data_IF_903604992862
#
_entry.id   IF_903604992862
#
_cell.length_a   1.000
_cell.length_b   1.000
_cell.length_c   1.000
_cell.angle_alpha   90.00
_cell.angle_beta   90.00
_cell.angle_gamma   90.00
#
_symmetry.space_group_name_H-M   'P 1'
#
loop_
_entity.id
_entity.type
_entity.pdbx_description
1 polymer ?
#
# COMPACT_ATOMS: atom_id res chain seq x y z
N UNK A 1 -24.53 -16.48 -10.96
CA UNK A 1 -24.74 -15.14 -11.60
C UNK A 1 -23.52 -14.47 -12.95
N UNK A 2 -23.84 -13.32 -13.39
CA UNK A 2 -22.99 -13.34 -14.42
C UNK A 2 -21.99 -12.43 -13.59
N UNK A 3 -20.90 -12.32 -14.13
CA UNK A 3 -19.96 -11.31 -13.39
C UNK A 3 -20.53 -9.61 -13.09
N UNK A 4 -21.14 -9.21 -14.81
CA UNK A 4 -21.70 -7.76 -14.74
C UNK A 4 -22.57 -7.69 -13.44
N UNK A 5 -23.50 -8.48 -13.46
CA UNK A 5 -25.00 -7.89 -12.51
C UNK A 5 -23.89 -8.50 -10.95
N UNK A 6 -23.40 -9.10 -10.61
CA UNK A 6 -22.51 -8.88 -9.34
C UNK A 6 -21.78 -7.70 -8.97
N UNK A 7 -21.26 -7.36 -10.73
CA UNK A 7 -20.23 -5.46 -9.97
C UNK A 7 -21.46 -4.38 -10.20
N UNK A 8 -22.58 -4.76 -10.73
CA UNK A 8 -23.99 -4.10 -10.35
C UNK A 8 -24.23 -3.63 -8.91
N UNK A 9 -24.71 -4.59 -8.80
CA UNK A 9 -25.47 -5.13 -7.37
C UNK A 9 -24.69 -4.56 -5.85
N UNK A 10 -23.52 -4.72 -6.21
CA UNK A 10 -21.80 -4.40 -5.22
C UNK A 10 -22.16 -2.60 -5.10
N UNK A 11 -21.92 -2.14 -6.44
CA UNK A 11 -21.88 -0.63 -6.79
C UNK A 11 -23.17 0.33 -6.06
N UNK A 12 -24.58 -0.99 -6.74
CA UNK A 12 -25.64 -0.28 -5.91
C UNK A 12 -26.00 0.02 -4.22
N UNK A 13 -24.96 -1.30 -3.42
CA UNK A 13 -25.01 -0.88 -2.18
C UNK A 13 -24.14 -0.18 -1.63
N UNK A 14 -22.86 0.17 -2.60
CA UNK A 14 -21.98 0.67 -2.06
C UNK A 14 -22.39 1.88 -1.68
N UNK A 15 -23.04 2.63 -3.39
CA UNK A 15 -23.69 3.79 -3.35
C UNK A 15 -24.72 4.10 -2.38
N UNK A 16 -25.34 3.74 -1.79
CA UNK A 16 -26.39 3.21 -0.89
C UNK A 16 -25.73 3.79 0.88
N UNK A 17 -24.50 3.15 0.86
CA UNK A 17 -23.86 2.98 2.11
C UNK A 17 -22.83 4.43 2.11
N UNK A 18 -22.39 5.19 1.06
CA UNK A 18 -22.07 6.65 1.12
C UNK A 18 -22.79 7.50 0.92
N UNK A 19 -24.13 7.31 0.58
CA UNK A 19 -25.05 8.33 0.24
C UNK A 19 -25.00 9.36 1.15
N UNK A 20 -24.92 10.38 1.80
CA UNK A 20 -24.98 11.57 2.68
C UNK A 20 -26.23 11.60 3.12
N UNK A 21 -27.55 11.37 2.17
CA UNK A 21 -28.61 11.81 2.63
C UNK A 21 -29.01 10.43 3.48
N UNK A 22 -28.41 9.73 3.52
CA UNK A 22 -28.49 8.17 4.23
C UNK A 22 -28.02 8.80 5.84
N UNK A 23 -27.18 9.38 5.94
CA UNK A 23 -26.50 9.58 7.23
C UNK A 23 -27.22 9.85 8.10
N UNK A 24 -27.24 9.53 9.42
CA UNK A 24 -28.08 10.28 10.66
C UNK A 24 -28.13 11.73 10.64
N UNK A 25 -26.37 12.24 10.64
CA UNK A 25 -26.16 13.82 10.58
C UNK A 25 -27.62 14.67 9.90
N UNK A 26 -27.30 13.59 8.75
CA UNK A 26 -28.44 14.43 7.95
C UNK A 26 -30.08 14.60 8.21
N UNK A 27 -29.88 13.19 8.19
CA UNK A 27 -31.71 13.23 9.15
C UNK A 27 -31.60 14.14 10.46
N UNK A 28 -30.65 14.01 11.51
CA UNK A 28 -31.18 15.29 12.44
C UNK A 28 -30.73 16.64 11.99
N UNK A 29 -30.07 16.76 11.49
CA UNK A 29 -29.27 18.20 10.80
C UNK A 29 -30.89 19.58 11.21
N UNK A 30 -30.25 20.60 11.24
CA UNK A 30 -31.15 21.70 11.71
C UNK A 30 -32.27 22.40 10.46
N UNK A 31 -33.50 22.53 10.53
CA UNK A 31 -34.48 22.78 9.42
C UNK A 31 -34.20 24.33 9.33
N UNK A 32 -33.86 24.78 8.34
CA UNK A 32 -34.00 26.10 7.76
C UNK A 32 -35.19 26.98 8.73
N UNK A 33 -34.90 27.73 9.18
CA UNK A 33 -35.97 28.62 9.57
C UNK A 33 -36.48 29.74 8.16
N UNK A 34 -38.07 29.59 8.23
CA UNK A 34 -38.32 30.50 7.07
C UNK A 34 -39.13 29.56 6.33
N UNK A 35 -39.06 28.19 5.77
CA UNK A 35 -39.49 27.87 4.60
C UNK A 35 -40.81 27.85 4.77
N UNK A 36 -41.14 27.92 3.44
CA UNK A 36 -42.37 27.62 2.71
C UNK A 36 -43.35 26.14 3.03
N UNK A 37 -44.07 26.48 3.00
CA UNK A 37 -45.16 25.27 4.06
C UNK A 37 -44.99 23.54 3.00
N UNK A 38 -45.17 24.01 1.61
CA UNK A 38 -44.96 23.15 0.77
C UNK A 38 -43.68 22.85 0.81
N UNK A 39 -42.39 23.25 0.96
CA UNK A 39 -41.01 22.91 0.99
C UNK A 39 -40.46 22.20 2.02
N UNK A 40 -40.98 22.50 3.34
CA UNK A 40 -41.05 22.22 4.52
C UNK A 40 -41.73 20.49 4.93
N UNK A 41 -42.83 20.24 4.22
CA UNK A 41 -43.93 19.02 3.95
C UNK A 41 -42.93 18.42 2.87
N UNK A 42 -42.01 18.39 2.17
CA UNK A 42 -41.65 17.70 0.90
C UNK A 42 -39.78 17.59 1.64
N UNK A 43 -39.62 18.49 2.83
CA UNK A 43 -38.27 18.17 3.44
C UNK A 43 -38.75 17.25 4.30
N UNK A 44 -39.00 17.70 5.29
CA UNK A 44 -39.98 16.56 6.19
C UNK A 44 -39.80 14.95 5.46
N UNK A 45 -40.69 14.69 4.69
CA UNK A 45 -41.15 13.42 3.92
C UNK A 45 -39.66 12.98 3.57
N UNK A 46 -38.75 13.62 2.90
CA UNK A 46 -37.42 13.19 2.16
C UNK A 46 -36.84 13.03 3.84
N UNK A 47 -36.79 13.61 4.88
CA UNK A 47 -36.02 12.83 5.98
C UNK A 47 -36.59 11.43 6.45
N UNK A 48 -37.98 11.43 6.23
CA UNK A 48 -38.76 10.46 7.12
C UNK A 48 -38.21 9.06 6.41
N UNK A 49 -38.24 9.36 4.84
CA UNK A 49 -37.56 8.11 4.03
C UNK A 49 -35.99 7.95 4.23
N UNK A 50 -35.33 9.33 4.15
CA UNK A 50 -33.77 8.83 4.89
C UNK A 50 -33.57 7.94 5.68
N UNK A 51 -34.36 8.52 6.75
CA UNK A 51 -34.46 7.75 8.72
C UNK A 51 -34.62 5.91 8.17
N UNK A 52 -35.52 5.70 7.47
CA UNK A 52 -36.24 4.72 7.16
C UNK A 52 -34.59 3.44 6.90
N UNK A 53 -34.35 3.97 5.56
CA UNK A 53 -33.23 3.97 4.66
C UNK A 53 -32.09 4.00 5.85
N UNK A 54 -31.26 5.03 6.60
CA UNK A 54 -30.52 4.59 7.65
C UNK A 54 -30.66 3.34 8.25
N UNK A 55 -31.94 3.38 9.05
CA UNK A 55 -32.16 2.37 10.07
C UNK A 55 -31.94 0.89 8.80
N UNK A 56 -32.70 0.82 7.82
CA UNK A 56 -32.36 -0.62 7.16
C UNK A 56 -31.46 -0.63 6.56
N UNK A 57 -30.08 0.23 6.43
CA UNK A 57 -28.80 0.10 6.44
C UNK A 57 -28.05 -0.02 7.97
N UNK A 58 -28.05 0.22 8.78
CA UNK A 58 -27.75 -0.05 10.24
C UNK A 58 -27.81 -1.47 10.48
N UNK A 59 -29.06 -1.84 9.96
CA UNK A 59 -30.02 -3.39 10.06
C UNK A 59 -28.77 -4.46 9.57
N UNK A 60 -28.86 -4.01 8.22
CA UNK A 60 -28.03 -4.93 7.39
C UNK A 60 -26.20 -4.90 7.91
N UNK A 61 -26.09 -3.68 8.47
CA UNK A 61 -24.65 -4.11 9.19
C UNK A 61 -24.35 -4.24 10.62
N UNK A 62 -25.55 -5.26 10.80
CA UNK A 62 -25.82 -5.56 12.35
C UNK A 62 -25.79 -7.07 12.42
N UNK A 63 -25.69 -7.47 13.59
CA UNK A 63 -25.76 -9.03 13.96
C UNK A 63 -25.48 -10.11 12.61
N UNK A 64 -26.06 -11.00 12.31
CA UNK A 64 -26.18 -12.50 11.44
C UNK A 64 -25.91 -11.81 10.24
N UNK A 65 -26.73 -11.15 9.65
CA UNK A 65 -26.83 -10.56 8.67
C UNK A 65 -25.56 -9.81 7.74
N UNK A 66 -24.91 -9.33 9.05
CA UNK A 66 -23.37 -8.34 8.82
C UNK A 66 -22.04 -10.00 8.63
N UNK A 67 -22.05 -10.54 9.27
CA UNK A 67 -21.59 -11.52 9.19
C UNK A 67 -21.74 -12.54 7.82
N UNK A 68 -23.14 -12.97 7.49
CA UNK A 68 -22.99 -13.64 6.21
C UNK A 68 -23.00 -12.78 4.97
N UNK A 69 -22.60 -11.49 5.29
CA UNK A 69 -22.16 -10.12 3.90
C UNK A 69 -20.54 -10.32 4.08
N UNK A 70 -20.19 -9.96 5.01
CA UNK A 70 -18.58 -10.18 5.06
C UNK A 70 -18.40 -11.63 4.66
N UNK A 71 -18.70 -12.68 5.07
CA UNK A 71 -18.16 -13.77 4.53
C UNK A 71 -18.46 -14.12 2.85
N UNK A 72 -19.58 -13.62 2.80
CA UNK A 72 -20.32 -13.75 1.47
C UNK A 72 -18.79 -13.00 0.43
N UNK A 73 -18.65 -11.66 0.56
CA UNK A 73 -17.93 -10.68 0.03
C UNK A 73 -16.18 -11.36 -0.07
N UNK A 74 -16.01 -11.65 1.17
CA UNK A 74 -14.56 -12.15 1.21
C UNK A 74 -14.50 -13.49 0.08
N UNK A 75 -15.37 -14.65 0.73
CA UNK A 75 -15.24 -15.19 -0.60
C UNK A 75 -15.63 -15.60 -1.62
N UNK A 76 -16.64 -14.92 -2.09
CA UNK A 76 -17.07 -14.55 -3.92
C UNK A 76 -16.66 -13.73 -4.61
N UNK A 77 -16.23 -12.36 -4.09
CA UNK A 77 -15.93 -11.33 -4.36
C UNK A 77 -13.83 -10.96 -4.37
N UNK A 78 -13.70 -11.38 -3.25
CA UNK A 78 -12.12 -11.02 -2.90
C UNK A 78 -11.55 -12.23 -2.84
N UNK A 79 -11.74 -13.49 -2.82
CA UNK A 79 -10.73 -14.43 -2.78
C UNK A 79 -10.30 -14.45 -4.27
N UNK A 80 -9.16 -14.99 -4.29
CA UNK A 80 -8.80 -15.31 -6.10
C UNK A 80 -9.69 -16.05 -6.67
N UNK A 81 -9.78 -16.00 -7.70
CA UNK A 81 -10.45 -16.67 -8.41
C UNK A 81 -9.36 -17.78 -9.30
N UNK A 82 -9.72 -18.52 -10.36
CA UNK A 82 -8.98 -19.74 -10.78
C UNK A 82 -8.24 -19.08 -12.03
N UNK A 83 -8.99 -18.12 -12.63
CA UNK A 83 -8.65 -17.31 -13.73
C UNK A 83 -7.11 -16.20 -13.46
N UNK A 84 -7.36 -15.52 -12.17
CA UNK A 84 -6.34 -14.92 -11.20
C UNK A 84 -5.12 -15.77 -10.72
N UNK A 85 -5.17 -17.25 -10.85
CA UNK A 85 -4.53 -18.14 -10.07
C UNK A 85 -3.47 -18.54 -11.74
N UNK A 86 -4.62 -18.78 -12.41
CA UNK A 86 -3.47 -19.08 -13.48
C UNK A 86 -2.59 -18.11 -14.38
N UNK A 87 -3.29 -16.37 -14.21
CA UNK A 87 -2.65 -15.85 -14.44
C UNK A 87 -1.18 -15.45 -13.68
N UNK A 88 -1.53 -15.63 -12.35
CA UNK A 88 0.00 -15.62 -11.65
C UNK A 88 0.62 -16.43 -12.06
N UNK A 89 0.54 -18.06 -12.31
CA UNK A 89 1.37 -18.68 -13.27
C UNK A 89 2.48 -18.48 -14.75
N UNK A 90 1.10 -17.98 -15.33
CA UNK A 90 0.88 -18.05 -16.94
C UNK A 90 2.12 -16.32 -17.11
N UNK A 91 1.93 -15.66 -16.34
CA UNK A 91 2.03 -14.41 -16.31
C UNK A 91 2.39 -13.41 -15.12
N UNK A 92 2.92 -13.95 -13.81
CA UNK A 92 3.04 -12.85 -13.10
C UNK A 92 3.37 -11.86 -12.63
N UNK A 93 4.34 -11.18 -13.62
CA UNK A 93 4.18 -9.34 -14.12
C UNK A 93 3.07 -8.85 -14.12
N UNK A 94 2.28 -9.75 -15.52
CA UNK A 94 0.89 -8.82 -15.54
C UNK A 94 -0.10 -9.09 -14.14
N UNK A 95 0.37 -10.35 -13.42
CA UNK A 95 -0.96 -10.47 -12.62
C UNK A 95 -0.21 -9.34 -11.39
N UNK A 96 0.62 -9.18 -10.92
CA UNK A 96 1.35 -8.24 -9.77
C UNK A 96 0.52 -6.88 -10.03
N UNK A 97 1.02 -6.39 -11.31
CA UNK A 97 0.57 -4.99 -12.12
C UNK A 97 -1.17 -4.43 -11.88
N UNK A 98 -1.72 -5.74 -12.62
CA UNK A 98 -3.13 -5.70 -11.94
C UNK A 98 -3.59 -5.54 -10.62
N UNK A 99 -2.75 -6.42 -9.51
CA UNK A 99 -3.11 -5.98 -8.19
C UNK A 99 -3.14 -4.77 -7.66
N UNK A 100 -2.76 -3.67 -8.49
CA UNK A 100 -2.22 -1.90 -7.83
C UNK A 100 -3.34 -1.57 -8.27
N UNK A 101 -4.54 -2.11 -9.06
CA UNK A 101 -5.72 -1.27 -9.53
C UNK A 101 -6.32 -0.80 -8.00
N UNK A 102 -6.64 0.17 -7.77
CA UNK A 102 -7.18 1.10 -7.09
C UNK A 102 -8.36 -0.18 -6.48
N UNK A 103 -9.10 -0.02 -5.40
CA UNK A 103 -10.02 -0.48 -4.79
C UNK A 103 -11.30 0.53 -4.61
N UNK A 104 -12.40 0.21 -4.70
CA UNK A 104 -13.07 1.27 -4.70
C UNK A 104 -14.50 0.89 -5.09
N UNK A 105 -15.60 1.70 -4.58
CA UNK A 105 -17.17 1.56 -5.31
C UNK A 105 -17.72 1.88 -6.41
N UNK A 106 -16.48 2.24 -7.31
CA UNK A 106 -16.54 2.41 -9.20
C UNK A 106 -16.03 1.20 -9.54
N UNK A 107 -15.32 0.91 -8.87
CA UNK A 107 -14.19 -0.51 -9.99
C UNK A 107 -15.23 -1.22 -10.38
N UNK A 108 -14.39 -1.80 -11.78
CA UNK A 108 -15.26 -2.89 -12.90
C UNK A 108 -14.93 -4.22 -12.79
N UNK A 109 -14.35 -4.71 -11.95
CA UNK A 109 -14.02 -6.37 -11.88
C UNK A 109 -14.47 -6.78 -10.50
N UNK A 110 -14.90 -7.70 -10.00
CA UNK A 110 -15.33 -8.73 -8.73
C UNK A 110 -14.64 -8.47 -7.41
N UNK A 111 -12.84 -8.76 -7.89
CA UNK A 111 -12.28 -8.30 -6.61
C UNK A 111 -12.41 -6.55 -5.86
N UNK A 112 -11.68 -6.11 -6.81
CA UNK A 112 -11.74 -4.36 -6.32
C UNK A 112 -13.00 -3.85 -5.82
N UNK A 113 -13.90 -3.95 -6.61
CA UNK A 113 -15.65 -3.71 -6.00
C UNK A 113 -16.01 -4.59 -4.86
N UNK A 114 -15.76 -5.67 -4.75
CA UNK A 114 -15.82 -6.34 -3.41
C UNK A 114 -14.90 -5.65 -1.88
N UNK A 115 -13.89 -5.25 -2.29
CA UNK A 115 -13.02 -4.86 -1.38
C UNK A 115 -13.82 -3.57 -1.55
N UNK A 116 -13.98 -2.61 -2.44
CA UNK A 116 -14.87 -1.81 -2.03
C UNK A 116 -15.94 -0.99 -1.65
N UNK A 117 -16.79 -2.19 -1.78
CA UNK A 117 -18.28 -1.98 -1.02
C UNK A 117 -17.55 -2.34 0.97
N UNK A 118 -16.88 -3.58 0.81
CA UNK A 118 -16.64 -3.99 2.33
C UNK A 118 -15.57 -2.32 2.79
N UNK A 119 -14.77 -1.86 2.54
CA UNK A 119 -14.85 -0.27 2.63
C UNK A 119 -15.52 0.50 3.05
N UNK A 120 -16.74 0.65 2.02
CA UNK A 120 -17.65 1.53 2.46
C UNK A 120 -18.16 1.16 3.84
N UNK A 121 -18.72 -0.60 4.01
CA UNK A 121 -19.11 -0.92 5.45
C UNK A 121 -18.43 -0.66 6.38
N UNK A 122 -17.03 -0.91 6.29
CA UNK A 122 -16.20 -0.55 7.46
C UNK A 122 -16.51 0.61 8.16
N UNK A 123 -16.64 1.80 6.55
CA UNK A 123 -17.13 3.38 7.09
C UNK A 123 -18.11 3.65 7.60
N UNK A 124 -19.42 3.10 7.35
CA UNK A 124 -20.58 3.07 7.48
C UNK A 124 -21.19 2.56 8.49
N UNK A 125 -20.79 1.30 9.36
CA UNK A 125 -20.70 0.72 10.24
C UNK A 125 -19.98 0.15 11.21
N UNK A 126 -18.87 0.92 11.06
CA UNK A 126 -18.21 1.13 12.11
C UNK A 126 -17.15 -0.26 12.54
N UNK A 127 -16.99 -0.74 14.10
CA UNK A 127 -16.59 -1.33 14.65
C UNK A 127 -17.55 -2.61 14.50
N UNK A 128 -18.60 -2.38 14.68
CA UNK A 128 -19.27 -3.54 14.24
C UNK A 128 -19.01 -4.38 13.01
N UNK A 129 -18.39 -3.67 11.92
CA UNK A 129 -18.29 -4.52 10.76
C UNK A 129 -16.88 -4.83 10.96
N UNK A 130 -15.79 -4.17 11.31
CA UNK A 130 -14.53 -4.38 11.42
C UNK A 130 -14.52 -5.53 12.63
N UNK A 131 -14.70 -5.67 13.73
CA UNK A 131 -15.13 -6.72 14.70
C UNK A 131 -15.44 -8.29 14.14
N UNK A 132 -16.37 -8.31 12.69
CA UNK A 132 -16.30 -8.97 12.06
C UNK A 132 -15.60 -9.59 10.82
N UNK A 133 -15.00 -8.73 10.25
CA UNK A 133 -13.97 -9.36 9.45
C UNK A 133 -12.81 -9.66 10.73
N UNK A 134 -12.09 -9.78 11.37
CA UNK A 134 -11.25 -9.59 12.32
C UNK A 134 -11.48 -10.74 13.11
N UNK A 135 -13.05 -11.47 13.26
CA UNK A 135 -13.03 -12.80 13.83
C UNK A 135 -13.25 -13.69 12.39
N UNK A 136 -13.63 -13.39 11.11
CA UNK A 136 -13.82 -14.21 10.60
C UNK A 136 -12.05 -14.67 10.25
N UNK A 137 -11.23 -13.57 9.90
CA UNK A 137 -10.13 -14.28 9.54
C UNK A 137 -9.21 -14.99 10.70
N UNK A 138 -9.65 -14.52 12.01
CA UNK A 138 -9.18 -15.55 13.37
C UNK A 138 -9.71 -16.85 13.34
N UNK A 139 -10.57 -17.04 12.88
CA UNK A 139 -11.35 -18.20 12.57
C UNK A 139 -10.52 -19.15 11.50
N UNK A 140 -10.42 -18.28 10.51
CA UNK A 140 -9.69 -19.21 9.05
C UNK A 140 -7.95 -19.82 9.79
N UNK A 141 -7.76 -18.60 10.76
CA UNK A 141 -6.53 -19.28 11.06
C UNK A 141 -6.10 -20.72 11.65
N UNK A 142 -6.99 -20.63 12.67
CA UNK A 142 -7.41 -21.77 13.19
C UNK A 142 -7.96 -22.98 12.48
N UNK A 143 -8.37 -22.87 11.55
CA UNK A 143 -8.56 -24.05 10.98
C UNK A 143 -7.79 -24.82 10.29
N UNK A 144 -7.82 -25.72 9.59
CA UNK A 144 -7.09 -26.88 8.75
C UNK A 144 -6.97 -26.50 7.56
N UNK A 145 -5.69 -25.95 7.19
CA UNK A 145 -5.77 -25.52 5.85
C UNK A 145 -5.77 -26.52 4.57
N UNK A 146 -7.14 -25.93 3.90
CA UNK A 146 -7.41 -26.38 2.80
C UNK A 146 -7.39 -25.36 1.55
N UNK A 147 -7.34 -25.46 0.04
CA UNK A 147 -7.08 -24.23 -0.88
C UNK A 147 -8.01 -23.37 -0.75
N UNK A 148 -9.43 -23.66 -0.43
CA UNK A 148 -10.30 -22.49 -0.41
C UNK A 148 -10.37 -21.76 1.24
N UNK A 149 -9.78 -22.69 2.04
CA UNK A 149 -9.88 -21.60 3.89
C UNK A 149 -8.28 -20.56 3.45
N UNK A 150 -7.29 -21.51 2.36
CA UNK A 150 -6.29 -20.35 2.24
C UNK A 150 -6.48 -19.09 1.47
N UNK A 151 -7.62 -19.20 0.38
CA UNK A 151 -7.67 -18.48 -0.89
C UNK A 151 -8.52 -17.24 0.36
N UNK A 152 -9.45 -18.04 1.12
CA UNK A 152 -10.33 -16.94 1.83
C UNK A 152 -9.22 -16.22 2.85
N UNK A 153 -8.73 -16.85 3.53
CA UNK A 153 -7.44 -16.33 4.24
C UNK A 153 -6.89 -15.15 3.55
N UNK A 154 -6.27 -15.54 2.83
CA UNK A 154 -5.36 -14.01 1.92
C UNK A 154 -6.59 -12.82 1.62
N UNK A 155 -8.27 -13.11 1.37
CA UNK A 155 -8.94 -12.01 0.87
C UNK A 155 -9.20 -11.35 2.25
N UNK A 156 -9.29 -12.26 3.26
CA UNK A 156 -9.39 -11.35 4.68
C UNK A 156 -8.05 -10.43 5.28
N UNK A 157 -7.31 -11.30 5.34
CA UNK A 157 -5.93 -10.09 4.89
C UNK A 157 -5.81 -9.10 3.98
N UNK A 158 -6.15 -9.31 2.93
CA UNK A 158 -6.46 -7.58 2.01
C UNK A 158 -7.40 -6.75 2.37
N UNK A 159 -8.65 -7.41 2.80
CA UNK A 159 -9.45 -6.44 3.43
C UNK A 159 -9.35 -6.09 4.49
N UNK A 160 -8.41 -6.22 5.79
CA UNK A 160 -8.07 -5.63 6.41
C UNK A 160 -6.62 -4.67 6.33
N UNK A 161 -5.91 -5.18 4.97
CA UNK A 161 -4.76 -4.08 4.87
C UNK A 161 -5.58 -2.92 4.27
N UNK A 162 -6.62 -3.18 3.76
CA UNK A 162 -6.99 -1.93 2.78
C UNK A 162 -7.62 -0.84 4.03
N UNK A 163 -8.79 -1.97 4.90
CA UNK A 163 -9.30 -1.37 6.05
C UNK A 163 -8.70 -0.88 7.09
N UNK A 164 -7.42 -0.95 6.95
CA UNK A 164 -6.69 -0.71 8.60
C UNK A 164 -6.41 0.56 9.13
N UNK A 165 -7.23 1.88 8.57
CA UNK A 165 -7.17 2.32 9.50
C UNK A 165 -8.72 2.95 10.21
N UNK A 166 -9.86 1.84 9.70
CA UNK A 166 -10.52 1.24 10.49
C UNK A 166 -10.72 0.20 11.37
N UNK A 167 -9.79 -0.30 10.76
CA UNK A 167 -9.72 -1.88 11.90
C UNK A 167 -8.21 -1.87 13.00
N UNK A 168 -7.44 -0.82 12.87
CA UNK A 168 -6.27 -0.62 13.88
C UNK A 168 -6.46 -0.66 15.08
N UNK A 169 -7.45 0.21 15.52
CA UNK A 169 -7.82 0.14 17.18
C UNK A 169 -8.47 -0.86 17.62
N UNK A 170 -8.70 -2.13 16.79
CA UNK A 170 -8.86 -3.46 17.18
C UNK A 170 -8.28 -4.46 16.77
N UNK A 171 -6.86 -4.21 16.45
CA UNK A 171 -6.04 -5.10 16.46
C UNK A 171 -4.76 -5.04 16.56
N UNK A 172 -3.73 -6.00 17.50
CA UNK A 172 -2.75 -5.52 18.18
C UNK A 172 -1.44 -6.32 16.79
N UNK A 173 -1.63 -4.99 16.08
CA UNK A 173 -0.27 -5.40 14.69
C UNK A 173 0.75 -6.08 14.77
N UNK A 174 1.56 -5.56 15.97
CA UNK A 174 2.68 -6.82 16.63
C UNK A 174 2.75 -7.79 17.40
N UNK A 175 1.82 -8.09 17.89
CA UNK A 175 0.84 -9.51 18.02
C UNK A 175 0.69 -10.06 17.24
N UNK A 176 -0.22 -9.61 16.21
CA UNK A 176 -0.74 -10.85 15.32
C UNK A 176 1.01 -10.95 14.36
N UNK A 177 1.53 -9.84 14.09
CA UNK A 177 2.84 -10.42 13.44
C UNK A 177 3.59 -11.48 13.75
N UNK A 178 3.81 -11.26 15.16
CA UNK A 178 4.81 -12.42 15.58
C UNK A 178 3.78 -13.54 16.13
N UNK A 179 2.60 -13.45 16.02
CA UNK A 179 2.08 -14.86 16.33
C UNK A 179 1.35 -15.82 15.08
N UNK A 180 1.75 -14.75 13.98
CA UNK A 180 1.12 -15.14 12.52
C UNK A 180 2.18 -15.37 11.69
N UNK A 181 1.94 -13.72 11.55
CA UNK A 181 2.47 -13.28 9.93
C UNK A 181 4.21 -13.85 9.87
N UNK A 182 4.88 -13.40 10.56
CA UNK A 182 6.46 -13.74 11.18
C UNK A 182 6.82 -15.44 10.81
N UNK A 183 6.05 -15.95 11.95
CA UNK A 183 6.18 -17.80 11.38
C UNK A 183 5.83 -18.19 10.32
N UNK A 184 4.83 -17.67 9.67
CA UNK A 184 4.41 -17.85 8.51
C UNK A 184 6.05 -17.89 7.09
N UNK A 185 6.13 -16.57 7.09
CA UNK A 185 7.47 -15.68 6.44
C UNK A 185 8.72 -16.65 6.83
N UNK A 186 8.89 -16.67 7.94
CA UNK A 186 9.96 -17.65 8.51
C UNK A 186 10.01 -18.87 8.04
N UNK A 187 8.77 -19.87 7.82
CA UNK A 187 9.04 -21.58 7.73
C UNK A 187 8.97 -21.15 5.90
N UNK A 188 8.54 -19.88 5.21
CA UNK A 188 8.56 -19.91 3.61
C UNK A 188 9.46 -19.39 2.84
N UNK A 189 10.93 -19.19 4.13
CA UNK A 189 11.92 -17.80 3.56
C UNK A 189 12.79 -18.40 2.41
N UNK A 190 13.35 -17.83 1.19
CA UNK A 190 14.20 -18.27 0.26
C UNK A 190 15.28 -18.74 1.13
N UNK A 191 16.09 -19.48 0.72
CA UNK A 191 17.65 -20.11 1.14
C UNK A 191 18.28 -19.34 0.82
N UNK A 192 19.26 -18.37 1.89
CA UNK A 192 20.27 -17.54 2.22
C UNK A 192 20.86 -18.02 1.00
N UNK A 193 21.64 -17.00 -0.12
CA UNK A 193 23.03 -17.08 -0.83
C UNK A 193 24.15 -17.73 -0.54
N UNK A 194 24.45 -18.47 -0.84
CA UNK A 194 25.87 -19.17 -0.39
C UNK A 194 27.11 -18.24 -0.07
N UNK A 195 28.05 -18.27 0.80
CA UNK A 195 28.50 -17.44 1.31
C UNK A 195 29.74 -17.07 0.48
N UNK A 196 30.03 -15.88 0.11
CA UNK A 196 30.70 -15.44 -1.38
C UNK A 196 30.35 -15.28 -2.39
N UNK A 197 29.15 -15.72 -2.52
CA UNK A 197 28.08 -15.23 -3.73
C UNK A 197 28.72 -13.46 -4.19
N UNK A 198 29.27 -13.47 -5.30
CA UNK A 198 29.06 -12.09 -6.10
C UNK A 198 27.62 -12.50 -6.67
N UNK A 199 27.35 -11.18 -6.95
CA UNK A 199 26.08 -11.18 -7.66
C UNK A 199 25.73 -12.13 -8.85
N UNK A 200 24.47 -12.87 -8.53
CA UNK A 200 24.49 -13.85 -9.37
C UNK A 200 24.86 -13.49 -10.89
N UNK A 201 25.27 -14.59 -11.67
CA UNK A 201 25.12 -14.82 -12.91
C UNK A 201 24.17 -14.42 -14.05
N UNK A 202 23.64 -14.01 -14.79
CA UNK A 202 22.02 -13.92 -15.03
C UNK A 202 21.30 -15.27 -15.69
N UNK A 203 20.70 -15.46 -14.92
CA UNK A 203 19.68 -16.85 -15.15
C UNK A 203 19.49 -16.94 -16.75
N UNK A 204 19.63 -18.10 -17.25
CA UNK A 204 19.15 -18.06 -18.68
C UNK A 204 17.89 -18.20 -18.76
N UNK A 205 17.27 -17.45 -19.55
CA UNK A 205 15.97 -17.27 -19.60
C UNK A 205 14.70 -18.51 -19.52
N UNK A 206 14.70 -19.05 -18.06
CA UNK A 206 13.68 -20.37 -17.98
C UNK A 206 12.29 -19.76 -18.66
N UNK A 207 11.74 -20.35 -19.50
CA UNK A 207 10.59 -20.14 -19.75
C UNK A 207 9.77 -20.60 -18.44
N UNK A 208 8.27 -19.73 -18.32
CA UNK A 208 7.35 -19.86 -17.45
C UNK A 208 7.18 -21.25 -16.74
N UNK A 209 7.55 -21.43 -15.48
CA UNK A 209 6.84 -22.26 -14.87
C UNK A 209 8.06 -22.94 -13.96
N UNK A 210 8.01 -22.62 -12.60
CA UNK A 210 8.11 -23.33 -11.26
C UNK A 210 7.03 -24.24 -11.14
N UNK A 211 8.09 -25.51 -11.28
CA UNK A 211 6.48 -26.66 -11.15
C UNK A 211 7.09 -27.00 -9.32
N UNK A 212 5.62 -26.60 -8.96
CA UNK A 212 5.37 -25.97 -7.58
C UNK A 212 4.42 -26.26 -7.73
N UNK A 213 3.73 -27.85 -7.14
CA UNK A 213 2.07 -28.41 -7.40
C UNK A 213 1.39 -26.86 -6.77
N UNK A 214 0.23 -27.42 -6.31
CA UNK A 214 -0.89 -26.51 -6.29
C UNK A 214 -1.06 -25.96 -4.80
N UNK A 215 -0.56 -26.96 -3.59
CA UNK A 215 0.29 -26.67 -2.56
C UNK A 215 1.39 -25.28 -2.46
N UNK A 216 2.31 -25.08 -3.61
CA UNK A 216 3.27 -24.25 -3.54
C UNK A 216 2.99 -22.99 -3.76
N UNK A 217 2.27 -23.01 -4.79
CA UNK A 217 1.23 -21.62 -5.03
C UNK A 217 0.42 -21.43 -3.86
N UNK A 218 -0.16 -22.15 -2.85
CA UNK A 218 -0.93 -21.60 -2.12
C UNK A 218 0.12 -21.08 -0.95
N UNK A 219 1.02 -21.50 -0.78
CA UNK A 219 1.98 -20.88 0.20
C UNK A 219 2.59 -19.57 -0.70
N UNK A 220 2.85 -19.45 -1.75
CA UNK A 220 3.27 -18.47 -2.52
C UNK A 220 2.37 -17.29 -2.26
N UNK A 221 1.15 -17.60 -2.61
CA UNK A 221 -0.18 -16.50 -2.39
C UNK A 221 -0.09 -16.03 -0.78
N UNK A 222 -0.27 -16.61 0.30
CA UNK A 222 -0.04 -16.35 2.00
C UNK A 222 1.24 -15.46 1.94
N UNK A 223 2.64 -15.50 1.03
CA UNK A 223 3.76 -15.12 1.33
C UNK A 223 3.53 -13.66 0.93
N UNK A 224 3.00 -13.87 -0.07
CA UNK A 224 3.05 -12.37 -1.06
C UNK A 224 2.25 -11.24 -0.16
N UNK A 225 0.82 -11.76 0.18
CA UNK A 225 0.11 -11.08 1.08
C UNK A 225 0.45 -10.88 2.47
N UNK A 226 1.24 -11.59 3.17
CA UNK A 226 1.55 -11.43 4.26
C UNK A 226 2.99 -10.41 4.31
N UNK A 227 3.82 -10.26 3.14
CA UNK A 227 4.85 -9.59 2.77
C UNK A 227 3.57 -7.97 2.77
N UNK A 228 2.80 -8.35 2.09
CA UNK A 228 2.61 -6.99 1.73
C UNK A 228 1.79 -5.93 2.92
N UNK A 229 0.85 -7.33 3.78
CA UNK A 229 0.50 -6.58 4.83
C UNK A 229 1.63 -5.91 5.72
N UNK A 230 2.82 -6.07 5.68
CA UNK A 230 3.75 -5.95 6.20
C UNK A 230 4.19 -4.43 5.96
N UNK A 231 4.34 -4.41 5.04
CA UNK A 231 4.17 -3.00 3.65
C UNK A 231 3.19 -2.07 4.42
N UNK A 232 2.23 -2.31 4.57
CA UNK A 232 0.76 -1.59 4.69
C UNK A 232 0.66 -1.26 6.28
N UNK A 233 0.88 -2.25 6.84
CA UNK A 233 0.76 -2.09 8.93
C UNK A 233 2.26 -1.93 9.35
N UNK A 234 3.27 -1.84 8.41
CA UNK A 234 4.45 -1.86 9.08
C UNK A 234 4.77 -0.86 10.40
N UNK A 235 3.78 0.71 10.15
CA UNK A 235 4.25 1.77 11.17
C UNK A 235 3.39 1.39 12.61
N UNK A 236 2.92 -0.01 12.81
CA UNK A 236 2.53 -0.15 13.96
C UNK A 236 3.28 -1.19 14.74
N UNK A 237 4.68 -1.26 14.03
CA UNK A 237 5.67 -2.24 14.27
C UNK A 237 7.01 -1.48 15.21
N UNK A 238 6.54 -1.69 16.66
CA UNK A 238 7.98 -1.37 17.81
C UNK A 238 9.39 -1.61 16.80
N UNK A 239 10.60 -0.26 17.38
CA UNK A 239 11.36 -0.33 16.85
C UNK A 239 12.21 -1.40 17.08
N UNK A 240 12.21 -2.64 17.80
CA UNK A 240 12.82 -3.57 18.13
C UNK A 240 12.43 -5.09 17.10
N UNK A 241 11.15 -4.61 16.70
CA UNK A 241 10.42 -5.36 15.81
C UNK A 241 10.96 -5.78 14.44
N UNK A 242 11.31 -4.02 13.92
CA UNK A 242 11.86 -3.30 12.54
C UNK A 242 12.91 -4.29 11.97
N UNK A 243 13.82 -4.91 12.94
CA UNK A 243 14.96 -5.14 11.84
C UNK A 243 14.88 -6.64 11.34
N UNK A 244 13.93 -7.68 12.21
CA UNK A 244 13.00 -8.63 11.41
C UNK A 244 12.22 -8.24 10.73
N UNK A 245 11.45 -7.11 10.80
CA UNK A 245 10.64 -6.92 9.51
C UNK A 245 11.36 -6.85 8.01
N UNK A 246 12.31 -6.06 8.08
CA UNK A 246 13.07 -6.10 6.87
C UNK A 246 13.90 -6.94 6.46
N UNK A 247 15.10 -7.94 7.45
CA UNK A 247 15.24 -8.99 7.19
C UNK A 247 14.46 -10.08 6.24
N UNK A 248 13.23 -10.15 6.67
CA UNK A 248 12.15 -10.71 5.97
C UNK A 248 11.71 -10.41 4.67
N UNK A 249 11.51 -9.03 4.62
CA UNK A 249 11.48 -8.48 3.05
C UNK A 249 12.69 -8.51 2.06
N UNK A 250 13.50 -8.50 3.15
CA UNK A 250 14.39 -8.29 1.94
C UNK A 250 15.17 -9.84 1.54
N UNK A 251 15.26 -10.77 2.13
CA UNK A 251 15.41 -12.51 1.92
C UNK A 251 14.17 -12.73 0.89
N UNK A 252 13.12 -12.27 0.66
CA UNK A 252 11.75 -12.31 -0.26
C UNK A 252 11.97 -11.82 -1.64
N UNK A 253 13.39 -10.59 -1.52
CA UNK A 253 13.29 -10.03 -2.85
C UNK A 253 14.07 -11.59 -3.67
N UNK A 254 14.26 -12.11 -3.18
CA UNK A 254 15.34 -13.56 -3.78
C UNK A 254 14.77 -14.63 -4.47
N UNK A 255 12.72 -14.71 -3.81
CA UNK A 255 12.32 -15.58 -4.03
C UNK A 255 12.19 -16.11 -5.37
N UNK A 256 11.82 -17.62 -5.69
CA UNK A 256 11.62 -17.73 -6.71
C UNK A 256 10.39 -17.57 -7.38
N UNK A 257 9.07 -17.29 -6.90
CA UNK A 257 8.38 -16.77 -7.68
C UNK A 257 8.39 -14.85 -8.06
N UNK A 258 8.02 -15.03 -9.11
CA UNK A 258 8.18 -13.01 -9.40
C UNK A 258 7.12 -12.26 -8.58
N UNK A 259 5.85 -12.66 -8.26
CA UNK A 259 4.83 -12.05 -8.08
C UNK A 259 4.95 -11.54 -5.88
N UNK A 260 6.10 -12.83 -5.24
CA UNK A 260 6.12 -13.10 -4.00
C UNK A 260 7.41 -11.89 -3.91
N UNK A 261 8.46 -12.13 -5.09
CA UNK A 261 9.52 -11.20 -5.07
C UNK A 261 8.95 -9.71 -4.68
N UNK A 262 8.05 -9.52 -6.20
CA UNK A 262 7.59 -7.84 -6.49
C UNK A 262 6.72 -7.86 -4.67
N UNK A 263 6.09 -8.68 -4.32
CA UNK A 263 5.20 -8.00 -2.96
C UNK A 263 6.38 -7.60 -2.15
N UNK A 264 7.43 -8.44 -2.21
CA UNK A 264 8.94 -7.94 -1.33
C UNK A 264 8.93 -6.55 -1.34
N UNK A 265 9.49 -6.16 -2.62
CA UNK A 265 9.86 -4.94 -3.11
C UNK A 265 8.71 -3.68 -2.49
N UNK A 266 7.35 -4.18 -2.90
CA UNK A 266 6.51 -2.96 -2.54
C UNK A 266 6.44 -3.08 -1.03
N UNK A 267 6.34 -4.10 -0.31
CA UNK A 267 6.67 -4.21 1.34
C UNK A 267 7.76 -3.32 1.86
N UNK A 268 9.38 -3.34 1.43
CA UNK A 268 10.48 -2.59 1.64
C UNK A 268 9.71 -1.09 1.42
N UNK A 269 9.19 -0.80 -0.10
CA UNK A 269 8.48 0.26 -0.80
C UNK A 269 8.56 1.34 0.88
N UNK A 270 6.75 0.43 1.21
CA UNK A 270 6.16 1.17 2.42
C UNK A 270 6.90 1.23 3.95
N UNK A 271 8.07 0.26 4.03
CA UNK A 271 8.46 0.70 5.28
C UNK A 271 9.39 1.77 5.32
N UNK A 272 10.33 1.86 3.74
CA UNK A 272 11.19 2.78 3.72
C UNK A 272 10.26 4.09 3.42
N UNK A 273 9.31 4.11 3.30
CA UNK A 273 8.88 5.77 3.58
C UNK A 273 8.37 6.13 4.39
N UNK A 274 8.36 5.31 5.76
CA UNK A 274 8.15 5.75 6.78
C UNK A 274 9.18 6.30 7.41
N UNK A 275 10.67 5.56 7.20
CA UNK A 275 12.19 6.08 7.26
C UNK A 275 12.12 7.97 6.45
N UNK A 276 11.85 7.72 5.36
CA UNK A 276 11.47 9.12 4.96
C UNK A 276 10.64 10.51 5.23
N UNK A 277 9.35 9.65 5.74
CA UNK A 277 8.51 10.59 6.24
C UNK A 277 9.09 11.64 7.69
N UNK A 278 9.66 10.61 8.58
CA UNK A 278 10.23 10.76 9.50
C UNK A 278 11.18 11.45 9.16
N UNK A 279 12.14 11.51 8.19
CA UNK A 279 13.34 12.58 7.49
C UNK A 279 12.60 13.79 7.53
N UNK A 280 11.71 13.98 6.41
CA UNK A 280 10.76 14.74 5.83
C UNK A 280 10.34 16.17 7.39
N UNK A 281 9.90 15.24 8.03
CA UNK A 281 9.19 16.20 9.25
C UNK A 281 10.41 16.43 9.81
N UNK A 282 11.29 15.93 10.41
CA UNK A 282 12.46 16.54 11.22
C UNK A 282 13.54 17.68 10.18
N UNK A 283 13.29 17.75 9.06
CA UNK A 283 14.10 18.66 7.80
C UNK A 283 13.03 20.13 7.92
N UNK A 284 11.62 19.91 8.18
CA UNK A 284 10.54 20.73 8.20
C UNK A 284 10.50 21.67 9.50
N UNK A 285 10.61 20.73 10.84
CA UNK A 285 11.19 21.54 12.07
C UNK A 285 12.77 22.36 12.18
N UNK A 286 13.61 21.49 11.61
CA UNK A 286 14.93 22.14 11.09
C UNK A 286 15.16 23.44 10.43
N UNK A 287 13.88 23.78 9.54
CA UNK A 287 13.71 24.76 8.71
C UNK A 287 12.75 25.48 9.40
N UNK A 288 11.45 25.37 10.20
CA UNK A 288 10.95 26.11 10.86
C UNK A 288 12.27 27.12 11.85
N UNK A 289 13.03 26.08 12.56
CA UNK A 289 13.53 26.79 14.00
C UNK A 289 14.39 27.84 12.79
N UNK A 290 15.07 27.10 11.86
CA UNK A 290 16.23 28.34 10.89
C UNK A 290 15.16 29.50 10.87
N UNK A 291 14.27 29.58 10.20
CA UNK A 291 13.03 30.68 10.12
C UNK A 291 12.87 31.67 11.11
N UNK A 292 12.69 30.85 12.52
CA UNK A 292 12.31 32.12 13.70
C UNK A 292 13.62 32.72 13.81
N UNK A 293 14.91 31.85 14.11
CA UNK A 293 16.14 32.53 14.21
C UNK A 293 16.10 34.05 13.47
N UNK A 294 16.16 33.48 12.05
CA UNK A 294 16.02 34.77 10.87
C UNK A 294 15.47 35.78 10.66
N UNK A 295 14.17 35.69 11.75
CA UNK A 295 13.02 37.03 11.92
C UNK A 295 13.67 37.29 13.31
N UNK A 296 14.39 36.99 14.34
CA UNK A 296 14.88 37.88 15.62
C UNK A 296 16.29 38.04 15.41
N UNK A 297 17.02 37.68 14.22
CA UNK A 297 18.09 38.86 13.85
C UNK A 297 17.53 39.87 12.84
N UNK A 298 16.78 39.70 12.01
CA UNK A 298 16.29 40.73 11.34
C UNK A 298 15.25 42.07 12.35
N UNK A 299 14.56 42.01 13.49
CA UNK A 299 14.06 42.44 14.41
C UNK A 299 15.03 42.76 15.20
N UNK A 300 16.04 42.42 15.25
CA UNK A 300 16.97 43.07 16.42
C UNK A 300 17.36 44.54 15.96
N UNK A 301 17.02 44.86 14.91
CA UNK A 301 17.70 46.67 14.72
C UNK A 301 16.90 47.01 14.13
N UNK A 302 15.45 47.01 13.97
CA UNK A 302 14.07 47.38 13.90
C UNK A 302 13.31 47.30 15.63
N UNK A 303 13.33 46.36 16.19
CA UNK A 303 12.92 45.74 17.66
C UNK A 303 13.49 46.92 18.68
N UNK A 304 14.70 47.61 18.35
CA UNK A 304 15.33 48.09 19.48
C UNK A 304 14.77 49.38 19.51
N UNK A 305 14.23 50.08 18.72
CA UNK A 305 13.55 51.35 18.82
C UNK A 305 12.42 51.30 19.35
N UNK A 306 11.76 49.91 19.31
CA UNK A 306 10.18 49.81 20.08
C UNK A 306 10.35 49.31 21.88
N UNK A 307 11.62 48.47 21.83
CA UNK A 307 11.45 48.13 22.87
C UNK A 307 12.25 49.68 24.42
N UNK A 308 12.59 50.38 23.10
CA UNK A 308 12.90 51.27 24.35
C UNK A 308 12.06 52.16 24.56
N UNK A 309 10.60 52.10 24.40
CA UNK A 309 9.67 53.20 24.42
C UNK A 309 8.55 52.07 25.15
N UNK A 310 8.55 50.91 25.16
CA UNK A 310 8.02 49.90 25.96
C UNK A 310 8.65 49.64 27.59
N UNK A 311 9.48 50.08 28.32
CA UNK A 311 10.08 49.78 29.25
C UNK A 311 9.71 50.27 30.35
N UNK A 312 8.75 51.29 30.23
CA UNK A 312 8.15 51.82 31.55
C UNK A 312 7.05 50.78 32.04
N UNK A 313 6.02 50.12 31.58
CA UNK A 313 4.99 49.99 31.65
C UNK A 313 4.71 48.35 31.64
N UNK A 314 4.79 47.21 32.36
CA UNK A 314 4.12 46.29 32.35
C UNK A 314 5.19 45.30 32.33
N UNK A 315 5.82 44.10 33.69
CA UNK A 315 6.26 43.17 33.69
C UNK A 315 5.32 41.98 33.26
N UNK A 316 5.94 40.90 32.40
CA UNK A 316 5.23 39.93 32.47
C UNK A 316 5.06 39.49 30.60
N UNK A 317 6.27 39.35 29.57
CA UNK A 317 6.31 39.04 28.48
C UNK A 317 7.25 38.23 28.16
N UNK A 318 7.79 37.70 28.93
CA UNK A 318 9.22 36.90 28.87
C UNK A 318 9.21 35.35 29.07
N UNK A 319 8.14 34.96 29.47
CA UNK A 319 7.85 33.75 29.64
C UNK A 319 7.43 32.93 27.84
N UNK A 320 6.63 33.11 27.23
CA UNK A 320 6.23 32.64 25.96
C UNK A 320 7.10 32.53 25.28
N UNK A 321 8.41 32.40 24.97
CA UNK A 321 9.33 32.31 23.96
C UNK A 321 10.40 31.27 24.42
N UNK A 322 10.44 30.94 25.41
CA UNK A 322 11.09 29.71 26.10
C UNK A 322 10.64 28.45 25.97
N UNK A 323 9.00 28.65 26.40
CA UNK A 323 8.11 27.70 26.31
C UNK A 323 8.30 27.08 24.53
N UNK A 324 7.79 27.75 23.86
CA UNK A 324 7.66 27.58 22.49
C UNK A 324 9.23 27.15 21.51
N UNK A 325 10.69 27.02 22.19
CA UNK A 325 11.69 26.87 22.06
C UNK A 325 11.98 25.56 22.50
N UNK A 326 11.73 25.36 23.44
CA UNK A 326 11.84 24.27 24.27
C UNK A 326 10.82 22.95 24.05
N UNK A 327 9.59 23.43 23.90
CA UNK A 327 8.40 22.61 22.85
C UNK A 327 9.26 22.02 21.48
N UNK A 328 9.84 22.96 21.01
CA UNK A 328 10.15 22.59 19.72
C UNK A 328 11.50 22.20 19.50
N UNK A 329 12.41 22.21 20.40
CA UNK A 329 14.17 21.45 20.88
C UNK A 329 13.58 20.04 20.95
N UNK A 330 12.50 19.41 22.05
CA UNK A 330 11.32 18.44 22.34
C UNK A 330 11.08 17.62 20.83
N UNK A 331 10.57 18.19 20.42
CA UNK A 331 10.02 17.44 19.15
C UNK A 331 10.80 17.89 17.93
N UNK A 332 11.78 18.16 17.87
CA UNK A 332 13.09 17.87 16.98
C UNK A 332 14.04 16.46 17.58
N UNK A 333 14.03 16.68 18.88
CA UNK A 333 14.90 15.68 19.63
C UNK A 333 14.25 14.25 18.88
N UNK A 334 12.71 13.89 19.09
CA UNK A 334 12.37 12.95 18.93
C UNK A 334 11.99 12.76 17.45
N UNK A 335 11.62 13.63 17.12
CA UNK A 335 11.56 13.11 15.40
C UNK A 335 13.29 12.60 15.17
N UNK A 336 14.37 13.09 15.68
CA UNK A 336 15.64 12.68 15.08
C UNK A 336 15.84 11.32 15.65
N UNK A 337 15.66 11.08 17.09
CA UNK A 337 15.90 9.70 17.46
C UNK A 337 14.77 8.61 16.86
N UNK A 338 13.29 8.92 16.16
CA UNK A 338 12.81 8.24 15.48
C UNK A 338 13.24 7.58 14.38
N UNK A 339 14.14 8.43 13.49
CA UNK A 339 14.60 8.36 12.13
C UNK A 339 16.26 7.97 12.75
N UNK A 340 16.61 7.76 13.77
CA UNK A 340 18.07 6.96 13.69
C UNK A 340 17.74 5.65 14.30
N UNK A 341 16.52 5.36 15.10
CA UNK A 341 15.81 4.19 15.74
C UNK A 341 15.36 3.30 14.02
N UNK A 342 14.90 3.92 13.18
CA UNK A 342 14.57 3.01 12.34
C UNK A 342 15.74 2.77 11.57
N UNK A 343 16.81 3.88 11.39
CA UNK A 343 17.95 3.79 10.45
C UNK A 343 18.75 2.78 11.27
N UNK A 344 18.64 2.50 12.47
CA UNK A 344 19.32 1.47 13.06
C UNK A 344 19.11 0.02 12.65
N UNK A 345 17.49 -0.02 12.63
CA UNK A 345 17.04 -1.19 12.20
C UNK A 345 17.66 -2.13 11.02
N UNK A 346 18.26 -1.28 10.15
CA UNK A 346 18.73 -1.66 8.51
C UNK A 346 20.30 -1.64 8.91
N UNK A 347 20.67 -2.82 9.15
CA UNK A 347 21.84 -3.25 9.30
C UNK A 347 22.67 -3.47 7.79
N UNK A 348 23.91 -3.21 8.00
CA UNK A 348 24.79 -3.33 7.05
C UNK A 348 24.40 -4.62 6.37
N UNK A 349 24.61 -5.46 6.47
CA UNK A 349 24.17 -6.94 6.38
C UNK A 349 22.56 -7.15 5.40
N UNK A 350 21.68 -6.07 5.79
CA UNK A 350 20.22 -6.12 5.41
C UNK A 350 20.35 -4.89 4.23
N UNK A 351 21.03 -4.41 4.44
CA UNK A 351 21.30 -3.59 3.07
C UNK A 351 22.34 -3.79 1.81
N UNK A 352 23.30 -4.70 1.99
CA UNK A 352 23.67 -5.91 1.10
C UNK A 352 23.31 -6.11 0.33
N UNK A 353 22.63 -7.31 1.24
CA UNK A 353 21.26 -8.13 0.75
C UNK A 353 20.19 -7.57 0.10
N UNK A 354 19.68 -6.39 0.59
CA UNK A 354 18.58 -5.54 -0.20
C UNK A 354 19.43 -5.32 -1.82
N UNK A 355 20.53 -4.54 -1.86
CA UNK A 355 21.47 -4.31 -2.79
C UNK A 355 21.24 -5.43 -3.88
N UNK A 356 22.15 -6.25 -3.32
CA UNK A 356 21.98 -7.50 -4.02
C UNK A 356 21.16 -8.47 -4.66
N UNK A 357 19.76 -8.48 -4.23
CA UNK A 357 18.41 -9.25 -4.27
C UNK A 357 17.96 -8.33 -5.48
N UNK A 358 18.00 -6.93 -5.27
CA UNK A 358 17.24 -6.44 -5.92
C UNK A 358 18.09 -6.35 -7.61
N UNK A 359 19.16 -6.58 -7.77
CA UNK A 359 20.04 -6.47 -8.88
C UNK A 359 19.91 -7.90 -9.44
N UNK A 360 20.00 -8.95 -8.59
CA UNK A 360 19.73 -10.42 -8.63
C UNK A 360 18.05 -10.49 -9.31
N UNK A 361 16.92 -9.29 -8.92
CA UNK A 361 15.94 -9.60 -8.96
C UNK A 361 15.80 -8.78 -10.58
N UNK A 362 16.22 -7.98 -11.02
CA UNK A 362 15.98 -7.43 -12.36
C UNK A 362 16.73 -8.25 -13.08
N UNK A 363 17.26 -9.36 -13.39
CA UNK A 363 17.78 -10.43 -14.05
C UNK A 363 16.03 -11.36 -14.50
N UNK A 364 15.65 -11.38 -13.59
CA UNK A 364 14.54 -12.02 -13.68
C UNK A 364 13.06 -11.73 -14.25
N UNK A 365 12.80 -10.43 -14.38
CA UNK A 365 12.05 -10.12 -14.83
C UNK A 365 12.45 -9.19 -16.85
N UNK A 366 10.64 -9.36 -17.32
CA UNK A 366 10.77 -9.45 -18.85
C UNK A 366 9.87 -7.40 -18.79
N UNK A 367 8.75 -7.43 -17.92
CA UNK A 367 8.08 -6.10 -17.78
C UNK A 367 9.02 -4.95 -17.89
N UNK A 368 9.01 -4.16 -18.19
CA UNK A 368 9.61 -2.30 -18.05
C UNK A 368 9.06 -1.76 -16.46
N UNK A 369 8.00 -1.82 -16.44
CA UNK A 369 7.34 -1.40 -14.82
C UNK A 369 7.78 -2.37 -14.25
N UNK A 370 7.71 -3.00 -13.76
CA UNK A 370 8.35 -4.13 -12.90
C UNK A 370 9.95 -3.81 -12.63
N UNK A 371 10.57 -3.86 -13.25
CA UNK A 371 12.24 -3.48 -13.60
C UNK A 371 12.02 -1.99 -12.95
N UNK A 372 11.81 -0.86 -12.90
CA UNK A 372 11.57 0.35 -12.63
C UNK A 372 11.26 0.42 -11.36
N UNK A 373 10.11 -0.58 -10.82
CA UNK A 373 9.80 -0.68 -10.00
C UNK A 373 10.98 -1.17 -8.56
N UNK A 374 11.40 -2.41 -8.96
CA UNK A 374 13.19 -2.49 -8.27
C UNK A 374 13.73 -1.36 -7.94
N UNK A 375 13.95 -0.69 -9.24
CA UNK A 375 14.96 0.55 -9.51
C UNK A 375 14.58 1.58 -8.58
N UNK A 376 13.25 1.97 -8.40
CA UNK A 376 12.65 2.35 -7.35
C UNK A 376 13.36 1.94 -6.24
N UNK A 377 12.81 1.29 -5.71
CA UNK A 377 13.18 0.65 -4.20
C UNK A 377 14.69 0.82 -4.36
N UNK A 378 16.19 0.83 -5.13
CA UNK A 378 17.04 0.98 -5.35
C UNK A 378 17.47 2.40 -4.74
N UNK A 379 16.49 3.35 -5.59
CA UNK A 379 16.51 4.81 -5.18
C UNK A 379 16.09 5.03 -4.34
N UNK A 380 15.02 4.72 -3.25
CA UNK A 380 14.39 4.72 -2.42
C UNK A 380 15.35 4.18 -0.93
N UNK A 381 16.25 3.36 -1.54
CA UNK A 381 16.97 3.03 -0.61
C UNK A 381 18.21 3.58 0.03
N UNK A 382 19.01 5.01 -0.86
CA UNK A 382 20.17 5.20 -1.06
C UNK A 382 19.73 6.69 -0.55
N UNK A 383 18.04 7.01 -1.04
CA UNK A 383 18.00 7.98 -0.17
C UNK A 383 17.65 8.48 1.16
N UNK A 384 16.95 7.25 1.70
CA UNK A 384 16.16 7.00 3.19
C UNK A 384 17.91 6.80 4.03
N UNK A 385 18.93 5.85 3.18
CA UNK A 385 20.53 5.35 3.77
C UNK A 385 21.50 7.14 4.08
N UNK A 386 21.32 7.68 3.45
CA UNK A 386 21.67 8.98 2.95
C UNK A 386 23.65 8.58 3.27
N UNK A 387 24.07 8.92 4.00
CA UNK A 387 25.87 8.51 4.42
C UNK A 387 26.17 7.47 4.54
N UNK A 388 24.89 6.77 4.99
CA UNK A 388 25.14 5.40 5.15
C UNK A 388 25.46 4.46 4.68
N UNK A 389 25.05 5.02 2.94
CA UNK A 389 25.24 3.77 1.77
C UNK A 389 26.17 3.73 1.43
N UNK A 390 27.15 4.67 2.07
CA UNK A 390 28.64 4.80 1.49
C UNK A 390 29.59 2.96 1.23
N UNK A 391 29.49 2.34 2.66
CA UNK A 391 30.09 1.24 2.38
C UNK A 391 29.73 0.45 1.03
N UNK A 392 28.20 0.42 0.72
CA UNK A 392 28.10 -0.38 -0.52
C UNK A 392 27.72 0.14 -1.55
N UNK A 393 28.58 1.68 -1.84
CA UNK A 393 28.48 2.15 -2.91
C UNK A 393 29.28 1.03 -4.37
N UNK A 394 29.95 -0.07 -3.62
CA UNK A 394 30.76 -0.90 -4.81
C UNK A 394 29.74 -1.50 -5.26
N UNK A 395 28.42 -2.15 -4.97
CA UNK A 395 27.65 -2.98 -4.58
C UNK A 395 26.67 -2.19 -5.75
N UNK A 396 26.51 -1.06 -5.57
CA UNK A 396 25.75 -0.07 -7.08
C UNK A 396 26.75 -0.10 -8.03
N UNK A 397 27.85 0.55 -8.05
CA UNK A 397 28.92 0.62 -9.14
C UNK A 397 28.61 -0.86 -10.47
N UNK A 398 28.50 -2.04 -9.34
CA UNK A 398 28.86 -3.15 -10.01
C UNK A 398 27.34 -3.45 -10.61
N UNK A 399 26.48 -3.01 -9.85
CA UNK A 399 24.99 -3.09 -10.74
C UNK A 399 24.68 -2.09 -12.04
N UNK A 400 25.02 -1.43 -12.05
CA UNK A 400 24.95 -0.10 -13.16
C UNK A 400 25.11 -0.71 -14.64
N UNK A 401 26.61 -1.19 -14.74
CA UNK A 401 26.02 -1.66 -16.12
C UNK A 401 24.78 -2.99 -16.64
N UNK A 402 24.98 -3.85 -15.43
CA UNK A 402 23.53 -4.43 -15.73
C UNK A 402 22.47 -4.08 -16.31
N UNK A 403 22.38 -2.48 -15.48
CA UNK A 403 20.61 -2.19 -16.09
C UNK A 403 20.85 -1.01 -17.10
N UNK A 404 21.93 -1.13 -17.60
CA UNK A 404 22.24 0.16 -19.00
C UNK A 404 22.43 -1.19 -19.90
N UNK A 405 22.94 -1.84 -20.01
CA UNK A 405 22.89 -3.28 -21.27
C UNK A 405 20.96 -3.94 -21.17
N UNK A 406 20.43 -4.05 -20.23
CA UNK A 406 19.22 -4.24 -19.94
C UNK A 406 18.14 -3.13 -20.73
N UNK A 407 18.45 -1.72 -20.21
CA UNK A 407 17.78 -0.83 -20.85
C UNK A 407 17.69 -0.78 -22.62
N UNK A 408 19.16 -0.84 -22.61
CA UNK A 408 19.30 -1.35 -24.86
C UNK A 408 18.46 -2.07 -25.26
N UNK A 409 18.36 -3.34 -24.06
CA UNK A 409 18.13 -4.40 -25.17
C UNK A 409 16.38 -4.38 -24.90
N UNK A 410 15.81 -3.73 -24.06
CA UNK A 410 14.64 -3.30 -23.79
C UNK A 410 13.92 -1.99 -24.98
N UNK A 411 14.67 -1.49 -25.29
CA UNK A 411 15.06 -0.34 -26.21
C UNK A 411 14.42 -0.64 -27.31
N UNK A 412 15.57 -1.72 -27.79
CA UNK A 412 16.07 -2.18 -29.07
C UNK A 412 14.37 -2.98 -29.29
N UNK A 413 13.93 -3.57 -28.12
CA UNK A 413 12.92 -4.53 -28.93
C UNK A 413 11.31 -4.06 -28.70
N UNK A 414 11.51 -2.77 -28.25
CA UNK A 414 10.36 -1.69 -28.13
C UNK A 414 10.37 -1.25 -29.56
N UNK A 415 11.43 -0.70 -30.50
CA UNK A 415 11.69 -0.27 -31.43
C UNK A 415 11.51 -1.33 -32.64
N UNK A 416 11.81 -2.52 -32.67
CA UNK A 416 11.74 -3.52 -33.30
C UNK A 416 10.12 -3.88 -33.23
N UNK A 417 9.42 -3.93 -32.18
CA UNK A 417 7.80 -3.96 -32.32
C UNK A 417 7.11 -3.02 -32.65
N UNK A 418 7.32 -1.76 -32.47
CA UNK A 418 7.22 -0.85 -33.26
C UNK A 418 6.81 -0.82 -34.73
N UNK A 419 8.25 -1.17 -35.21
CA UNK A 419 8.61 -1.19 -36.52
C UNK A 419 7.21 -2.65 -37.19
N UNK A 420 7.56 -3.70 -36.74
CA UNK A 420 6.64 -3.94 -37.07
C UNK A 420 5.12 -4.18 -37.19
N UNK A 421 4.62 -3.79 -36.00
CA UNK A 421 3.31 -2.94 -36.12
C UNK A 421 2.84 -1.59 -37.21
N UNK A 422 3.54 -1.14 -37.47
CA UNK A 422 3.89 -0.02 -38.95
C UNK A 422 3.75 -1.27 -40.42
N UNK A 423 4.34 -1.90 -40.10
CA UNK A 423 4.24 -2.81 -41.39
C UNK A 423 2.97 -3.56 -41.99
N UNK A 424 2.65 -3.84 -40.52
CA UNK A 424 1.07 -4.65 -40.61
C UNK A 424 0.06 -3.75 -40.99
N UNK A 425 0.20 -2.52 -40.22
CA UNK A 425 -0.80 -1.12 -40.61
C UNK A 425 -0.56 -1.14 -42.35
N UNK A 426 0.58 -0.95 -42.72
CA UNK A 426 0.67 -0.55 -44.28
C UNK A 426 0.08 -1.67 -44.97
N UNK A 427 0.35 -2.86 -44.89
CA UNK A 427 -0.12 -4.48 -45.16
C UNK A 427 -1.56 -4.07 -45.49
N UNK A 428 -2.33 -4.25 -44.38
CA UNK A 428 -3.68 -4.00 -44.29
C UNK A 428 -4.50 -2.84 -45.01
N UNK A 429 -3.27 -1.27 -45.02
CA UNK A 429 -3.77 -0.20 -46.22
C UNK A 429 -3.56 -0.43 -47.18
N UNK A 430 -3.02 -1.25 -48.13
CA UNK A 430 -3.05 -2.22 -48.97
C UNK A 430 -3.83 -2.71 -49.57
N UNK A 431 -4.45 -4.03 -48.55
CA UNK A 431 -5.58 -4.35 -48.66
C UNK A 431 -6.95 -3.91 -49.13
N UNK A 432 -6.89 -2.84 -48.30
CA UNK A 432 -8.30 -1.96 -48.63
C UNK A 432 -8.03 -1.61 -49.71
N UNK A 433 -7.25 -0.84 -50.30
CA UNK A 433 -7.24 0.21 -51.45
C UNK A 433 -7.21 -0.98 -52.87
N UNK A 434 -6.68 -2.10 -52.66
CA UNK A 434 -7.04 -3.36 -53.94
C UNK A 434 -7.83 -3.81 -53.88
N UNK A 435 -8.97 -3.29 -52.96
CA UNK A 435 -10.67 -4.01 -53.07
C UNK A 435 -11.80 -2.59 -53.65
N UNK A 436 -10.68 -1.13 -53.74
CA UNK A 436 -11.98 -0.46 -54.09
C UNK A 436 -11.30 -0.39 -55.70
N UNK A 437 -10.40 -1.35 -56.93
CA UNK A 437 -10.19 -1.07 -57.82
C UNK A 437 -10.62 -2.00 -58.66
N UNK A 438 -11.37 -2.88 -58.38
CA UNK A 438 -12.02 -3.73 -59.43
C UNK A 438 -13.68 -3.55 -58.88
N UNK A 439 -14.27 -3.17 -59.64
CA UNK A 439 -15.46 -2.77 -60.08
C UNK A 439 -15.84 -2.34 -61.25
#
# INVERSE_FOLDING_TARGET
MRPKRRVLLVRFISKALLNPFYRQEWVEASVPAGLPSNQLARLMDSRARAAHTNAALKALLSGPTCAALVEALVSKYVALSGEELEEWKEDPESYARTMEVESGPDADTPRPIGVGLLLCMLEHGGEGVALVLLRLASALQQQQRTPDSVLMLEACYRCIGEGFNHVSSHVNFAAWYNSELAPLLNANAPPAPPPGAQAPPPPVPIGGGAAGGEQALLVAVLAARALWLLGVCGQELPSDMLGSAYQQCVCYLAAEDVVVALSAVTSLLGLLSLVLDDQATLEQLRAAQRAAAGRGAAGGLVGRVDAMQLAETGGVSGMSGDSDQQENAAAMAEASARVESRLASLSSQVIAAALLNCFGLLSRLREVESMVRVLQLVSVLVEALGERIRPHLGIIAAGLPQIWSRAEVLSAAAAAAAASSSLLDRANAVHKHGADASD
#
